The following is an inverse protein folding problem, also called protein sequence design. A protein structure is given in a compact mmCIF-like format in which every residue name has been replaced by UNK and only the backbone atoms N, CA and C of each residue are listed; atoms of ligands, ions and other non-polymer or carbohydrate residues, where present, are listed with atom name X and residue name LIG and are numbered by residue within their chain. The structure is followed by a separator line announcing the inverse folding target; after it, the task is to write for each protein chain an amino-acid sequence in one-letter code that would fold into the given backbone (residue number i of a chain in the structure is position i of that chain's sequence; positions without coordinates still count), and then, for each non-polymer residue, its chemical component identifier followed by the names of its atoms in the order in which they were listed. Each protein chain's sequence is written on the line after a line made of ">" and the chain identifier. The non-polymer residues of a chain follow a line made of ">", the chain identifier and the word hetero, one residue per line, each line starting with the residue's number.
data_IF_756793075124
#
_entry.id   IF_756793075124
#
_cell.length_a   1.000
_cell.length_b   1.000
_cell.length_c   1.000
_cell.angle_alpha   90.00
_cell.angle_beta   90.00
_cell.angle_gamma   90.00
#
_symmetry.space_group_name_H-M   'P 1'
#
loop_
_entity.id
_entity.type
_entity.pdbx_description
1 polymer ?
#
# COMPACT_ATOMS: atom_id res chain seq x y z
N UNK A 1 -16.42 16.14 32.48
CA UNK A 1 -16.90 15.82 31.56
C UNK A 1 -16.55 14.14 31.07
N UNK A 2 -17.56 13.54 31.03
CA UNK A 2 -17.82 11.67 30.91
C UNK A 2 -17.16 11.43 29.05
N UNK A 3 -16.57 11.44 29.16
CA UNK A 3 -16.26 10.95 27.81
C UNK A 3 -16.85 9.41 27.62
N UNK A 4 -17.59 9.83 26.47
CA UNK A 4 -18.70 8.50 26.46
C UNK A 4 -17.55 7.34 25.44
N UNK A 5 -17.40 6.07 25.96
CA UNK A 5 -16.38 5.50 25.32
C UNK A 5 -16.79 4.73 23.82
N UNK A 6 -18.72 5.24 23.34
CA UNK A 6 -19.08 5.21 22.07
C UNK A 6 -18.44 5.82 21.33
N UNK A 7 -18.61 7.06 21.82
CA UNK A 7 -17.83 8.56 20.89
C UNK A 7 -16.99 8.42 20.40
N UNK A 8 -15.83 8.12 21.86
CA UNK A 8 -14.05 7.54 21.55
C UNK A 8 -14.04 6.76 20.35
N UNK A 9 -14.87 5.58 20.44
CA UNK A 9 -14.62 4.60 19.44
C UNK A 9 -14.72 4.82 18.34
N UNK A 10 -16.15 5.59 18.05
CA UNK A 10 -16.57 6.22 16.56
C UNK A 10 -15.25 7.17 16.00
N UNK A 11 -14.95 8.08 16.78
CA UNK A 11 -13.63 9.24 16.47
C UNK A 11 -12.57 8.49 16.08
N UNK A 12 -12.20 7.34 16.69
CA UNK A 12 -10.87 6.63 16.56
C UNK A 12 -11.28 6.22 14.57
N UNK A 13 -12.17 5.21 14.60
CA UNK A 13 -12.81 4.42 13.46
C UNK A 13 -12.60 5.91 12.41
N UNK A 14 -13.45 6.56 12.72
CA UNK A 14 -13.46 8.03 11.53
C UNK A 14 -11.94 8.69 11.17
N UNK A 15 -10.49 8.58 12.54
CA UNK A 15 -10.04 9.34 11.95
C UNK A 15 -8.76 7.96 11.57
N UNK A 16 -9.00 7.24 11.69
CA UNK A 16 -8.35 5.54 11.15
C UNK A 16 -8.67 5.86 9.40
N UNK A 17 -10.20 6.12 9.31
CA UNK A 17 -10.69 5.85 7.39
C UNK A 17 -9.88 7.27 7.36
N UNK A 18 -9.98 8.47 7.66
CA UNK A 18 -9.09 9.71 6.93
C UNK A 18 -7.60 9.72 6.50
N UNK A 19 -6.97 8.43 7.21
CA UNK A 19 -5.71 9.05 7.04
C UNK A 19 -5.40 8.01 6.18
N UNK A 20 -6.19 6.60 5.84
CA UNK A 20 -6.83 5.86 4.74
C UNK A 20 -6.24 6.57 3.56
N UNK A 21 -7.50 7.32 3.38
CA UNK A 21 -7.89 7.77 2.29
C UNK A 21 -6.76 9.10 2.03
N UNK A 22 -6.30 9.99 2.85
CA UNK A 22 -5.05 10.93 2.80
C UNK A 22 -3.97 10.01 2.09
N UNK A 23 -3.55 8.83 2.47
CA UNK A 23 -2.62 8.29 2.07
C UNK A 23 -2.39 7.80 0.70
N UNK A 24 -4.31 7.22 0.37
CA UNK A 24 -4.74 6.77 -0.93
C UNK A 24 -4.56 7.75 -2.02
N UNK A 25 -4.81 9.07 -1.30
CA UNK A 25 -5.28 10.45 -2.50
C UNK A 25 -3.55 11.23 -2.57
N UNK A 26 -2.54 10.83 -2.00
CA UNK A 26 -0.90 11.22 -2.19
C UNK A 26 -0.11 10.07 -3.44
N UNK A 27 -0.72 8.93 -3.00
CA UNK A 27 0.24 7.72 -3.80
C UNK A 27 -1.08 7.91 -5.26
N UNK A 28 -2.45 7.91 -5.08
CA UNK A 28 -3.07 7.85 -5.88
C UNK A 28 -3.31 6.09 -6.49
N UNK A 29 -3.03 4.91 -5.60
CA UNK A 29 -2.71 3.34 -6.11
C UNK A 29 -1.04 3.52 -6.97
N UNK A 30 -0.20 4.25 -6.71
CA UNK A 30 1.11 4.26 -7.42
C UNK A 30 1.73 3.37 -6.49
N UNK A 31 3.27 2.77 -7.14
CA UNK A 31 3.67 2.30 -6.56
C UNK A 31 5.30 2.75 -7.51
N UNK A 32 6.07 3.27 -7.39
CA UNK A 32 7.26 2.96 -7.30
C UNK A 32 8.55 1.57 -7.13
N UNK A 33 8.98 1.26 -8.48
CA UNK A 33 9.25 -0.97 -8.39
C UNK A 33 10.99 -0.17 -8.22
N UNK A 34 11.98 -1.51 -8.13
CA UNK A 34 13.32 -1.28 -7.99
C UNK A 34 13.66 -0.58 -9.31
N UNK A 35 13.15 -1.01 -10.42
CA UNK A 35 13.81 -0.36 -11.74
C UNK A 35 13.15 0.91 -11.95
N UNK A 36 12.51 2.01 -10.66
CA UNK A 36 12.18 3.27 -10.89
C UNK A 36 11.18 3.35 -11.99
N UNK A 37 10.22 2.58 -12.28
CA UNK A 37 9.13 2.39 -12.69
C UNK A 37 8.31 2.43 -12.16
N UNK A 38 6.71 3.41 -12.89
CA UNK A 38 5.86 3.62 -11.82
C UNK A 38 4.79 2.36 -12.50
N UNK A 39 4.15 2.47 -11.21
CA UNK A 39 2.81 1.29 -11.69
C UNK A 39 1.48 1.88 -10.92
N UNK A 40 0.17 1.85 -11.76
CA UNK A 40 -0.72 2.25 -11.30
C UNK A 40 -1.59 0.95 -11.36
N UNK A 41 -2.62 1.04 -9.11
CA UNK A 41 -3.44 0.16 -9.18
C UNK A 41 -4.89 0.71 -8.77
N UNK A 42 -6.09 -0.67 -8.63
CA UNK A 42 -7.21 0.25 -7.97
C UNK A 42 -6.56 0.58 -6.59
N UNK A 43 -7.51 1.29 -5.86
CA UNK A 43 -7.24 1.59 -4.88
C UNK A 43 -7.41 0.50 -3.79
N UNK A 44 -8.64 -0.49 -3.95
CA UNK A 44 -8.31 -2.48 -3.18
C UNK A 44 -7.00 -2.84 -3.55
N UNK A 45 -6.73 -2.85 -4.58
CA UNK A 45 -5.21 -3.59 -5.20
C UNK A 45 -4.21 -2.68 -4.70
N UNK A 46 -4.23 -1.83 -4.21
CA UNK A 46 -3.11 -0.97 -3.63
C UNK A 46 -3.36 -1.36 -2.31
N UNK A 47 -3.98 -1.35 -1.53
CA UNK A 47 -3.84 -1.54 -0.42
C UNK A 47 -3.78 -3.09 0.33
N UNK A 48 -4.23 -4.21 -0.70
CA UNK A 48 -3.64 -5.55 -0.69
C UNK A 48 -2.03 -5.80 -0.61
N UNK A 49 -1.53 -4.65 -1.67
CA UNK A 49 0.15 -4.79 -1.85
C UNK A 49 0.63 -3.80 -0.77
N UNK A 50 -0.06 -2.83 -0.51
CA UNK A 50 0.50 -2.02 0.46
C UNK A 50 1.16 -2.76 2.10
N UNK A 51 -0.32 -4.03 2.17
CA UNK A 51 -0.65 -4.43 3.34
C UNK A 51 0.33 -5.88 3.46
N UNK A 52 1.02 -6.45 1.88
CA UNK A 52 1.74 -7.68 1.88
C UNK A 52 3.04 -7.37 3.29
N UNK A 53 3.52 -8.91 3.59
CA UNK A 53 4.51 -9.07 4.63
C UNK A 53 5.64 -8.97 3.45
N UNK A 54 6.63 -8.56 4.42
CA UNK A 54 8.01 -9.33 3.91
C UNK A 54 8.51 -10.09 3.16
N UNK A 55 8.83 -10.29 1.81
CA UNK A 55 9.01 -11.63 1.06
C UNK A 55 8.04 -11.99 0.07
N UNK A 56 6.62 -11.33 1.08
CA UNK A 56 5.23 -11.81 0.03
C UNK A 56 5.02 -11.53 -1.47
N UNK A 57 4.41 -12.31 -2.12
CA UNK A 57 4.35 -12.04 -3.56
C UNK A 57 2.55 -12.00 -3.46
N UNK A 58 1.71 -11.19 -4.59
CA UNK A 58 1.04 -10.90 -4.76
C UNK A 58 0.89 -10.46 -6.50
N UNK A 59 0.03 -11.28 -7.06
CA UNK A 59 -0.73 -10.74 -8.60
C UNK A 59 -1.59 -9.99 -8.80
N UNK A 60 -1.39 -8.60 -9.09
CA UNK A 60 -2.35 -7.84 -9.29
C UNK A 60 -2.37 -6.88 -10.90
N UNK A 61 -3.33 -6.34 -11.34
CA UNK A 61 -3.78 -6.04 -12.65
C UNK A 61 -2.82 -4.53 -12.30
N UNK A 62 -2.28 -4.15 -12.90
CA UNK A 62 -1.33 -3.02 -13.07
C UNK A 62 -2.61 -1.99 -14.24
N UNK A 63 -3.02 -1.26 -13.81
CA UNK A 63 -4.19 -0.51 -14.94
C UNK A 63 -3.95 0.62 -15.53
N UNK A 64 -2.06 1.12 -15.44
CA UNK A 64 -1.83 1.69 -16.02
C UNK A 64 -1.15 1.11 -17.49
N UNK A 65 -0.72 -0.02 -16.83
CA UNK A 65 -0.14 -0.81 -18.38
C UNK A 65 -1.36 -2.29 -18.92
N UNK A 66 -2.51 -2.01 -18.28
CA UNK A 66 -4.11 -2.79 -18.59
C UNK A 66 -2.83 -4.73 -18.88
N UNK A 67 -2.73 -4.81 -17.96
CA UNK A 67 -1.35 -6.49 -17.92
C UNK A 67 -1.28 -6.36 -16.09
N UNK A 68 -1.38 -8.03 -16.08
CA UNK A 68 -0.97 -8.78 -14.70
C UNK A 68 0.63 -8.33 -14.82
N UNK A 69 0.73 -8.38 -12.68
CA UNK A 69 2.04 -8.11 -12.72
C UNK A 69 1.86 -8.70 -11.09
N UNK A 70 3.51 -9.52 -11.07
CA UNK A 70 3.80 -10.04 -9.59
C UNK A 70 4.19 -8.62 -8.98
N UNK A 71 3.76 -8.65 -7.77
CA UNK A 71 4.48 -7.54 -7.28
C UNK A 71 5.09 -8.28 -5.66
N UNK A 72 6.09 -7.94 -5.81
CA UNK A 72 6.73 -8.72 -3.86
C UNK A 72 7.40 -6.96 -3.54
N UNK A 73 6.88 -7.64 -1.92
CA UNK A 73 7.20 -6.54 -1.29
C UNK A 73 8.84 -6.96 -0.58
N UNK A 74 9.66 -5.76 -0.27
CA UNK A 74 11.13 -6.52 0.50
C UNK A 74 11.05 -5.41 1.52
N UNK A 75 11.31 -5.39 2.41
CA UNK A 75 11.71 -4.72 3.86
C UNK A 75 12.87 -4.89 4.32
N UNK A 76 13.89 -3.68 4.36
CA UNK A 76 14.57 -4.15 4.98
C UNK A 76 15.47 -2.91 6.22
N UNK A 77 15.67 -3.05 7.00
CA UNK A 77 16.22 -2.29 8.10
C UNK A 77 17.86 -2.42 7.99
N UNK A 78 18.34 -1.30 7.73
CA UNK A 78 20.17 -1.03 7.61
C UNK A 78 20.75 0.46 8.00
N UNK A 79 21.40 0.50 8.97
CA UNK A 79 21.73 1.35 9.77
C UNK A 79 20.29 2.94 10.51
N UNK A 80 19.56 1.75 10.87
CA UNK A 80 18.61 2.85 11.34
C UNK A 80 17.57 3.37 10.43
N UNK A 81 18.04 3.00 9.65
CA UNK A 81 17.17 3.00 8.43
C UNK A 81 15.84 1.98 7.88
N UNK A 82 14.47 1.79 7.80
CA UNK A 82 13.48 1.26 6.93
C UNK A 82 13.65 1.61 5.36
N UNK A 83 13.60 0.79 5.06
CA UNK A 83 13.70 1.05 3.09
C UNK A 83 12.28 -0.39 3.04
N UNK A 84 11.45 0.45 2.22
CA UNK A 84 10.51 -0.58 1.62
C UNK A 84 10.89 -0.43 -0.19
N UNK A 85 11.34 -1.48 -0.85
CA UNK A 85 11.24 -1.74 -1.93
C UNK A 85 10.36 -2.93 -3.14
N UNK A 86 10.23 -2.19 -3.47
CA UNK A 86 8.61 -3.21 -4.37
C UNK A 86 9.65 -3.72 -5.81
N UNK A 87 9.45 -4.98 -5.59
CA UNK A 87 10.20 -5.71 -7.08
C UNK A 87 8.81 -5.98 -7.87
N UNK A 88 8.76 -5.67 -9.03
CA UNK A 88 7.48 -6.01 -10.12
C UNK A 88 8.38 -6.68 -11.18
N UNK A 89 7.80 -7.62 -11.15
CA UNK A 89 8.12 -8.05 -12.50
C UNK A 89 6.43 -8.57 -13.66
N UNK A 90 6.67 -9.02 -15.10
CA UNK A 90 5.50 -9.65 -15.48
C UNK A 90 5.66 -11.43 -15.22
N UNK A 91 3.72 -10.95 -14.54
CA UNK A 91 3.13 -12.68 -14.49
C UNK A 91 3.51 -13.33 -16.06
N UNK A 92 4.38 -14.27 -16.01
CA UNK A 92 4.30 -15.16 -17.10
C UNK A 92 2.69 -16.02 -17.65
#
# INVERSE_FOLDING_TARGET
>A
MMLNKKLILISIIFFMTSCASTALAISGGKIISHDFKVYHFSDEDYLDIFNLKNGETITKYCTKRQQLVDIRKNRTYHDGVDRTIWIVDKTE
#
